data_IF_288583726307
#
_entry.id   IF_288583726307
#
_cell.length_a   1.000
_cell.length_b   1.000
_cell.length_c   1.000
_cell.angle_alpha   90.00
_cell.angle_beta   90.00
_cell.angle_gamma   90.00
#
_symmetry.space_group_name_H-M   'P 1'
#
loop_
_entity.id
_entity.type
_entity.pdbx_description
1 polymer ?
#
# COMPACT_ATOMS: atom_id res chain seq x y z
N UNK A 1 24.74 -1.78 10.27
CA UNK A 1 23.76 -1.08 11.60
C UNK A 1 23.00 -2.31 11.57
N UNK A 2 23.06 -3.62 12.20
CA UNK A 2 21.93 -4.87 12.00
C UNK A 2 20.80 -4.00 12.58
N UNK A 3 19.45 -4.17 12.00
CA UNK A 3 18.35 -3.77 12.71
C UNK A 3 17.43 -5.30 13.24
N UNK A 4 17.52 -5.20 14.22
CA UNK A 4 16.71 -6.25 15.06
C UNK A 4 15.13 -6.69 14.85
N UNK A 5 14.67 -6.15 13.63
CA UNK A 5 13.26 -6.42 14.09
C UNK A 5 13.00 -7.41 13.77
N UNK A 6 11.86 -8.06 14.21
CA UNK A 6 11.32 -9.55 13.93
C UNK A 6 10.73 -9.10 12.31
N UNK A 7 11.28 -10.31 11.23
CA UNK A 7 10.12 -10.56 9.67
C UNK A 7 9.07 -10.50 10.34
N UNK A 8 8.13 -10.26 9.29
CA UNK A 8 6.63 -10.20 8.95
C UNK A 8 6.28 -11.50 8.80
N UNK A 9 5.02 -11.96 9.32
CA UNK A 9 4.66 -12.95 9.24
C UNK A 9 4.19 -13.29 7.18
N UNK A 10 3.70 -14.39 6.73
CA UNK A 10 3.74 -14.72 5.79
C UNK A 10 2.30 -13.94 5.28
N UNK A 11 1.69 -13.29 4.69
CA UNK A 11 2.90 -13.41 3.18
C UNK A 11 3.87 -12.06 2.78
N UNK A 12 4.03 -11.82 4.04
CA UNK A 12 5.38 -10.44 3.75
C UNK A 12 6.50 -10.80 4.64
N UNK A 13 6.62 -12.39 4.78
CA UNK A 13 8.23 -12.95 5.25
C UNK A 13 9.13 -12.10 4.26
N UNK A 14 9.32 -11.90 2.76
CA UNK A 14 10.46 -11.49 2.27
C UNK A 14 10.99 -10.27 2.33
N UNK A 15 9.73 -9.29 3.18
CA UNK A 15 10.02 -7.93 2.78
C UNK A 15 11.15 -7.46 4.30
N UNK A 16 12.38 -6.92 3.88
CA UNK A 16 12.92 -6.58 4.97
C UNK A 16 12.32 -5.46 5.80
N UNK A 17 11.58 -5.41 7.08
CA UNK A 17 11.15 -4.30 7.72
C UNK A 17 11.64 -4.01 8.54
N UNK A 18 13.58 -3.70 7.81
CA UNK A 18 14.13 -2.25 8.43
C UNK A 18 14.46 -1.60 7.04
N UNK A 19 14.05 -1.75 6.13
CA UNK A 19 13.82 -1.00 4.69
C UNK A 19 12.27 -0.14 4.76
N UNK A 20 12.25 0.94 5.31
CA UNK A 20 11.28 1.71 4.94
C UNK A 20 10.96 1.65 2.91
N UNK A 21 11.22 1.54 2.10
CA UNK A 21 11.30 1.33 1.47
C UNK A 21 10.53 0.20 0.74
N UNK A 22 11.05 -0.88 1.19
CA UNK A 22 10.42 -2.48 0.85
C UNK A 22 9.24 -2.51 1.56
N UNK A 23 8.70 -1.96 2.62
CA UNK A 23 7.56 -1.62 3.72
C UNK A 23 6.82 -0.81 2.75
N UNK A 24 7.17 0.35 2.26
CA UNK A 24 6.37 1.33 1.86
C UNK A 24 5.82 0.54 0.12
N UNK A 25 6.86 -0.04 -0.80
CA UNK A 25 6.42 -0.60 -1.52
C UNK A 25 5.65 -1.97 -1.71
N UNK A 26 5.46 -2.75 -0.52
CA UNK A 26 4.80 -3.81 -0.36
C UNK A 26 3.41 -3.36 -0.04
N UNK A 27 3.32 -2.64 0.66
CA UNK A 27 1.75 -2.04 1.63
C UNK A 27 1.33 -1.22 0.01
N UNK A 28 1.94 -0.44 -0.95
CA UNK A 28 1.26 0.41 -1.88
C UNK A 28 0.49 -1.19 -3.03
N UNK A 29 1.82 -2.05 -3.20
CA UNK A 29 1.20 -3.01 -4.19
C UNK A 29 0.10 -3.86 -3.65
N UNK A 30 0.34 -4.07 -2.55
CA UNK A 30 -1.08 -4.74 -1.47
C UNK A 30 -2.06 -4.43 -1.61
N UNK A 31 -2.29 -3.10 -1.43
CA UNK A 31 -2.89 -1.80 -1.17
C UNK A 31 -3.89 -1.87 -2.63
N UNK A 32 -3.32 -1.50 -3.32
CA UNK A 32 -3.75 -1.46 -5.07
C UNK A 32 -3.69 -2.36 -5.85
N UNK A 33 -3.83 -3.89 -5.63
CA UNK A 33 -3.80 -5.55 -6.36
C UNK A 33 -5.26 -5.30 -6.06
N UNK A 34 -6.34 -5.90 -6.88
CA UNK A 34 -7.31 -5.97 -6.57
C UNK A 34 -7.76 -7.07 -7.35
N UNK A 35 -8.73 -8.37 -6.69
CA UNK A 35 -9.06 -9.85 -6.87
C UNK A 35 -10.91 -9.57 -6.57
N UNK A 36 -11.49 -8.69 -7.31
CA UNK A 36 -12.90 -8.48 -7.66
C UNK A 36 -13.95 -9.68 -7.22
N UNK A 37 -13.38 -10.64 -8.22
CA UNK A 37 -14.00 -11.90 -8.09
C UNK A 37 -14.03 -13.12 -6.48
N UNK A 38 -13.32 -12.37 -6.39
CA UNK A 38 -12.45 -12.92 -4.48
C UNK A 38 -13.05 -12.54 -3.53
N UNK A 39 -13.11 -10.98 -3.87
CA UNK A 39 -13.35 -9.40 -2.77
C UNK A 39 -14.48 -8.82 -2.51
N UNK A 40 -14.84 -8.49 -1.52
CA UNK A 40 -16.02 -8.03 -1.47
C UNK A 40 -16.43 -6.36 -2.15
N UNK A 41 -15.06 -5.51 -1.66
CA UNK A 41 -14.78 -4.32 -2.16
C UNK A 41 -13.24 -3.88 -1.68
N UNK A 42 -12.68 -2.76 -2.66
CA UNK A 42 -11.68 -2.54 -2.22
C UNK A 42 -11.10 -2.52 -0.87
N UNK A 43 -11.74 -2.34 0.44
CA UNK A 43 -11.71 -1.97 1.19
C UNK A 43 -10.87 -3.91 2.06
N UNK A 44 -11.15 -4.60 0.82
CA UNK A 44 -10.27 -6.03 1.08
C UNK A 44 -8.82 -6.41 0.80
N UNK A 45 -8.49 -5.72 -0.02
CA UNK A 45 -7.08 -5.26 -0.20
C UNK A 45 -6.47 -4.38 1.14
N UNK A 46 -6.98 -3.27 1.54
CA UNK A 46 -6.56 -2.25 2.74
C UNK A 46 -6.23 -3.26 3.64
N UNK A 47 -7.13 -4.27 4.63
CA UNK A 47 -7.22 -5.15 5.21
C UNK A 47 -6.05 -6.07 5.07
N UNK A 48 -5.96 -6.86 3.82
CA UNK A 48 -4.67 -7.62 3.50
C UNK A 48 -3.36 -6.68 4.17
N UNK A 49 -3.11 -5.99 3.60
CA UNK A 49 -1.53 -4.53 4.08
C UNK A 49 -1.82 -4.51 5.42
N UNK A 50 -2.84 -4.47 6.34
CA UNK A 50 -2.56 -4.04 8.12
C UNK A 50 -1.33 -4.79 8.59
N UNK A 51 -0.84 -5.79 8.42
CA UNK A 51 0.51 -6.07 9.10
C UNK A 51 1.90 -5.07 8.85
N UNK A 52 1.34 -4.09 7.77
CA UNK A 52 2.84 -3.27 7.37
C UNK A 52 2.21 -2.13 7.74
N UNK A 53 1.19 -2.01 8.82
CA UNK A 53 0.81 -0.59 8.54
C UNK A 53 1.09 -0.99 10.93
N UNK A 54 0.82 0.60 11.30
CA UNK A 54 0.41 0.97 12.64
C UNK A 54 -0.69 0.62 12.91
N UNK A 55 -0.96 -0.22 13.95
CA UNK A 55 -2.23 -0.59 14.47
C UNK A 55 -3.34 0.75 14.41
N UNK A 56 -2.92 1.67 14.66
CA UNK A 56 -3.41 3.26 15.20
C UNK A 56 -4.03 3.70 13.42
N UNK A 57 -2.83 3.54 12.50
CA UNK A 57 -3.53 4.03 11.26
C UNK A 57 -4.65 2.77 10.18
N UNK A 58 -3.99 1.49 10.91
CA UNK A 58 -4.76 0.25 10.71
C UNK A 58 -6.33 0.56 10.93
N UNK A 59 -6.38 0.84 12.57
CA UNK A 59 -8.04 1.19 12.87
C UNK A 59 -8.61 2.64 12.17
N UNK A 60 -7.82 3.46 12.14
CA UNK A 60 -8.88 4.64 11.49
C UNK A 60 -9.03 4.45 10.09
N UNK A 61 -8.96 3.98 9.32
CA UNK A 61 -8.79 3.43 7.80
C UNK A 61 -10.25 2.64 7.36
N UNK A 62 -10.13 1.52 8.97
CA UNK A 62 -11.63 1.08 8.60
C UNK A 62 -13.25 1.42 8.90
N UNK A 63 -13.11 2.78 10.00
CA UNK A 63 -13.92 4.10 10.47
C UNK A 63 -14.11 4.71 9.34
N UNK A 64 -13.20 5.17 8.63
CA UNK A 64 -13.10 6.62 7.82
C UNK A 64 -12.53 6.49 6.32
N UNK A 65 -12.09 5.40 6.30
CA UNK A 65 -11.80 5.11 4.53
C UNK A 65 -11.88 6.21 3.92
N UNK A 66 -11.66 6.85 2.68
CA UNK A 66 -12.33 7.47 1.32
C UNK A 66 -11.48 6.34 0.66
N UNK A 67 -12.32 6.30 -0.67
CA UNK A 67 -11.86 5.61 -1.94
C UNK A 67 -10.93 5.96 -2.06
N UNK A 68 -10.07 4.77 -1.73
CA UNK A 68 -8.43 5.07 -2.22
C UNK A 68 -8.01 4.85 -3.66
N UNK A 69 -8.59 4.91 -4.57
CA UNK A 69 -8.78 5.40 -6.08
C UNK A 69 -10.26 5.65 -6.18
N UNK A 70 -10.14 6.55 -7.85
CA UNK A 70 -11.69 6.87 -8.25
C UNK A 70 -11.86 5.46 -8.91
N UNK A 71 -12.40 4.09 -8.47
CA UNK A 71 -12.74 3.18 -8.78
C UNK A 71 -13.99 3.03 -8.02
N UNK A 72 -15.02 3.73 -8.71
CA UNK A 72 -16.55 3.54 -8.54
C UNK A 72 -16.87 1.63 -8.33
N UNK A 73 -18.14 1.85 -7.48
CA UNK A 73 -19.01 0.88 -7.64
C UNK A 73 -19.11 -0.19 -9.01
N UNK A 74 -19.55 0.74 -9.79
CA UNK A 74 -19.95 0.22 -10.98
C UNK A 74 -18.71 0.11 -11.85
N UNK A 75 -17.16 0.63 -11.24
CA UNK A 75 -16.01 -0.33 -12.52
C UNK A 75 -15.50 -1.26 -11.67
N UNK A 76 -16.00 -1.62 -10.65
CA UNK A 76 -16.30 -2.47 -9.50
C UNK A 76 -16.88 -3.77 -10.54
N UNK A 77 -17.86 -3.74 -10.09
CA UNK A 77 -18.71 -4.83 -10.72
C UNK A 77 -18.49 -5.13 -12.08
N UNK A 78 -17.93 -4.16 -12.73
CA UNK A 78 -17.76 -4.37 -14.12
C UNK A 78 -16.62 -5.51 -14.16
N UNK A 79 -15.64 -5.11 -13.30
CA UNK A 79 -14.17 -5.75 -13.50
C UNK A 79 -14.47 -7.10 -12.75
N UNK A 80 -15.38 -7.70 -12.09
CA UNK A 80 -15.84 -8.90 -11.18
C UNK A 80 -16.33 -9.66 -12.10
N UNK A 81 -17.47 -9.35 -12.85
CA UNK A 81 -18.51 -9.71 -14.19
C UNK A 81 -17.41 -10.72 -14.96
N UNK A 82 -16.25 -9.54 -15.55
CA UNK A 82 -15.23 -9.96 -16.60
C UNK A 82 -14.02 -10.73 -15.61
N UNK A 83 -13.77 -11.09 -14.69
CA UNK A 83 -13.06 -11.92 -14.12
C UNK A 83 -11.85 -11.08 -13.97
N UNK A 84 -11.57 -9.66 -14.06
CA UNK A 84 -10.13 -9.12 -14.15
C UNK A 84 -9.19 -8.60 -12.90
N UNK A 85 -8.68 -8.90 -12.90
CA UNK A 85 -7.24 -8.73 -11.81
C UNK A 85 -6.87 -7.79 -11.84
N UNK A 86 -6.34 -6.86 -11.20
CA UNK A 86 -5.81 -5.48 -10.86
C UNK A 86 -4.21 -5.66 -10.26
N UNK A 87 -3.30 -5.77 -11.01
CA UNK A 87 -1.93 -6.15 -10.44
C UNK A 87 -1.67 -4.66 -10.26
N UNK A 88 -1.16 -4.39 -8.98
CA UNK A 88 -0.08 -2.79 -9.24
C UNK A 88 1.50 -3.20 -8.96
N UNK A 89 2.28 -1.69 -9.21
CA UNK A 89 3.69 -1.61 -8.84
C UNK A 89 3.85 -0.45 -8.45
N UNK A 90 4.69 -0.12 -7.37
CA UNK A 90 4.93 0.93 -6.77
C UNK A 90 6.34 1.43 -7.32
N UNK A 91 6.59 3.16 -7.34
CA UNK A 91 7.57 3.73 -7.71
C UNK A 91 7.84 4.30 -7.09
N UNK A 92 9.01 4.41 -6.03
CA UNK A 92 8.76 5.57 -4.82
C UNK A 92 9.69 6.25 -5.57
N UNK A 93 9.50 8.12 -5.56
CA UNK A 93 9.97 9.01 -6.28
C UNK A 93 10.86 9.71 -5.04
N UNK A 94 11.95 10.19 -4.98
CA UNK A 94 13.45 10.95 -4.64
C UNK A 94 12.55 12.34 -4.38
N UNK A 95 12.18 13.03 -5.38
CA UNK A 95 11.64 14.34 -5.28
C UNK A 95 10.27 14.79 -3.89
N UNK A 96 10.65 16.05 -3.46
CA UNK A 96 9.52 16.60 -2.62
C UNK A 96 8.58 15.63 -1.64
N UNK A 97 10.05 15.82 -0.34
CA UNK A 97 9.77 14.98 0.39
C UNK A 97 10.11 15.70 1.62
N UNK A 98 9.68 15.89 2.70
CA UNK A 98 10.69 15.92 4.25
C UNK A 98 12.04 15.12 3.89
N UNK A 99 13.07 15.79 4.56
CA UNK A 99 14.15 14.76 4.80
C UNK A 99 14.12 13.08 5.90
N UNK A 100 14.22 12.60 5.04
CA UNK A 100 14.90 11.28 6.35
C UNK A 100 15.09 10.79 7.11
N UNK A 101 14.40 10.36 8.43
CA UNK A 101 15.43 10.59 9.75
C UNK A 101 15.42 8.94 10.31
N UNK A 102 15.99 8.47 11.17
CA UNK A 102 16.10 7.19 12.07
C UNK A 102 14.74 6.52 12.39
N UNK A 103 13.14 7.22 12.17
CA UNK A 103 12.26 6.84 12.93
C UNK A 103 11.18 7.57 11.96
N UNK A 104 11.34 8.44 10.42
CA UNK A 104 10.36 8.65 9.69
C UNK A 104 10.67 8.70 8.28
N UNK A 105 9.87 8.02 7.49
CA UNK A 105 10.40 8.16 5.71
C UNK A 105 8.95 8.54 5.25
N UNK A 106 9.23 9.42 4.61
CA UNK A 106 7.76 9.80 3.56
C UNK A 106 8.38 9.78 1.69
N UNK A 107 7.38 9.62 1.10
CA UNK A 107 7.78 9.45 -0.35
C UNK A 107 6.53 10.00 -0.97
N UNK A 108 6.85 10.35 -2.29
CA UNK A 108 5.40 10.24 -3.11
C UNK A 108 6.02 9.33 -4.15
N UNK A 109 4.95 8.42 -4.54
CA UNK A 109 4.76 7.25 -4.86
C UNK A 109 4.09 7.00 -6.49
N UNK A 110 4.61 7.00 -7.66
CA UNK A 110 3.48 6.22 -8.34
C UNK A 110 3.37 5.10 -8.47
N UNK A 111 2.00 4.31 -8.36
CA UNK A 111 1.39 3.20 -8.56
C UNK A 111 0.88 2.98 -9.90
N UNK A 112 1.45 2.45 -10.93
CA UNK A 112 0.73 1.86 -11.70
C UNK A 112 -0.21 0.73 -11.74
N UNK A 113 -1.38 0.79 -12.05
CA UNK A 113 -2.41 -0.15 -12.12
C UNK A 113 -2.44 -0.75 -13.34
N UNK A 114 -2.30 -1.79 -12.89
CA UNK A 114 -2.21 -3.40 -14.44
C UNK A 114 -3.59 -3.97 -14.59
N UNK A 115 -4.50 -3.35 -15.20
CA UNK A 115 -5.90 -4.52 -15.14
C UNK A 115 -5.49 -5.63 -16.21
N UNK A 116 -6.08 -7.07 -16.22
CA UNK A 116 -5.85 -7.83 -17.26
C UNK A 116 -6.71 -7.54 -18.40
N UNK A 117 -6.89 -8.42 -19.51
CA UNK A 117 -7.69 -8.64 -20.56
C UNK A 117 -7.94 -7.68 -21.46
N UNK A 118 -6.82 -6.73 -21.85
CA UNK A 118 -6.68 -5.68 -23.05
C UNK A 118 -7.06 -4.61 -22.43
N UNK A 119 -7.09 -4.24 -20.67
CA UNK A 119 -7.55 -2.93 -20.40
C UNK A 119 -6.48 -2.57 -20.02
N UNK A 120 -6.48 -0.67 -20.59
CA UNK A 120 -5.17 0.42 -20.09
C UNK A 120 -4.75 0.56 -19.04
N UNK A 121 -3.55 0.26 -18.77
CA UNK A 121 -2.73 0.74 -17.57
C UNK A 121 -2.99 1.94 -17.32
N UNK A 122 -3.29 2.02 -16.31
CA UNK A 122 -3.48 3.19 -15.62
C UNK A 122 -2.05 3.94 -14.46
N UNK A 123 -2.44 5.03 -13.75
CA UNK A 123 -1.66 5.51 -13.15
C UNK A 123 -1.67 6.46 -12.00
N UNK A 124 -1.36 6.14 -10.39
CA UNK A 124 -2.16 6.72 -9.20
C UNK A 124 -0.93 7.48 -8.57
N UNK A 125 -0.35 8.88 -8.31
CA UNK A 125 0.02 9.24 -7.07
C UNK A 125 -0.23 9.35 -5.85
N UNK A 126 0.34 8.56 -5.19
CA UNK A 126 0.09 8.39 -3.47
C UNK A 126 1.77 8.99 -2.98
N UNK A 127 0.96 10.01 -1.83
CA UNK A 127 1.93 9.93 -0.84
C UNK A 127 1.72 9.22 0.56
N UNK A 128 2.96 8.42 1.06
CA UNK A 128 3.00 7.44 1.55
C UNK A 128 4.23 7.71 2.74
N UNK A 129 3.62 7.62 4.13
CA UNK A 129 4.63 7.78 5.43
C UNK A 129 4.72 6.69 6.23
N UNK A 130 6.08 6.07 6.31
CA UNK A 130 6.27 5.05 7.04
C UNK A 130 6.98 5.62 8.36
N UNK A 131 6.46 5.28 9.88
CA UNK A 131 7.61 5.58 11.46
C UNK A 131 7.99 4.18 11.88
N UNK A 132 9.06 4.43 11.85
CA UNK A 132 9.97 3.47 13.50
C UNK A 132 10.13 4.16 14.82
N UNK A 133 9.29 3.24 15.67
CA UNK A 133 8.63 3.74 17.06
C UNK A 133 10.56 4.05 17.47
N UNK A 134 11.75 3.08 17.53
CA UNK A 134 12.55 2.95 17.88
C UNK A 134 13.49 1.95 17.12
N UNK A 135 14.84 1.59 17.26
CA UNK A 135 15.67 1.42 16.49
C UNK A 135 15.51 -0.69 16.33
N UNK A 136 14.62 -1.13 17.65
CA UNK A 136 14.51 -2.37 17.26
C UNK A 136 13.19 -2.71 17.15
N UNK A 137 12.42 -1.72 16.49
CA UNK A 137 11.11 -1.69 16.03
C UNK A 137 11.34 -2.09 14.46
N UNK A 138 10.51 -2.86 13.66
CA UNK A 138 10.48 -2.05 11.80
C UNK A 138 9.60 -1.19 11.63
N UNK A 139 9.70 -0.83 10.23
CA UNK A 139 8.67 0.16 9.65
C UNK A 139 7.30 -0.23 9.42
N UNK A 140 6.70 0.62 10.01
CA UNK A 140 5.15 0.65 9.49
C UNK A 140 4.73 1.93 8.73
N UNK A 141 3.79 1.42 8.06
CA UNK A 141 3.26 2.43 7.63
C UNK A 141 1.96 3.45 8.31
N UNK A 142 2.20 4.86 8.11
CA UNK A 142 1.22 5.52 9.18
C UNK A 142 0.33 6.30 8.40
N UNK A 143 0.59 6.41 7.23
CA UNK A 143 -0.40 7.17 6.66
C UNK A 143 -0.09 6.73 5.08
N UNK A 144 -1.31 6.74 4.44
CA UNK A 144 -1.65 6.56 2.33
C UNK A 144 -2.43 7.98 2.26
N UNK A 145 -2.07 8.85 1.53
CA UNK A 145 -3.47 9.42 0.65
C UNK A 145 -3.37 9.70 -0.76
N UNK A 146 -3.98 9.45 -1.24
CA UNK A 146 -4.18 9.21 -2.79
C UNK A 146 -4.36 10.70 -3.46
N UNK A 147 -3.45 11.32 -4.40
CA UNK A 147 -3.58 12.58 -4.73
C UNK A 147 -3.90 12.30 -5.87
N UNK A 148 -5.75 13.08 -6.29
CA UNK A 148 -6.26 13.11 -7.51
C UNK A 148 -6.48 14.54 -7.91
#
# INVERSE_FOLDING_TARGET
MDCPAASFADPFARIDPCSAAEVAVAALETVFTYRPSEQADQRSSFRAATPLMTTDFAARWDTTGPVLAPITSMRWQQWRRLGIVLTATARLGDDDHPADTDTLFARVATVALHPGGGTPSTSLVVYIRAIRPNSPAGWRISALEVRT
#
